data_IF_760775013399
#
_entry.id   IF_760775013399
#
_cell.length_a   1.000
_cell.length_b   1.000
_cell.length_c   1.000
_cell.angle_alpha   90.00
_cell.angle_beta   90.00
_cell.angle_gamma   90.00
#
_symmetry.space_group_name_H-M   'P 1'
#
loop_
_entity.id
_entity.type
_entity.pdbx_description
1 polymer ?
#
# COMPACT_ATOMS: atom_id res chain seq x y z
N UNK A 1 -4.49 9.40 9.22
CA UNK A 1 -4.38 8.31 8.75
C UNK A 1 -4.91 7.49 9.78
N UNK A 2 -5.47 5.94 9.31
CA UNK A 2 -6.16 4.42 10.44
C UNK A 2 -5.20 4.21 10.72
N UNK A 3 -5.43 3.33 11.89
CA UNK A 3 -4.67 2.21 12.63
C UNK A 3 -4.18 1.38 10.96
N UNK A 4 -4.91 0.52 10.15
CA UNK A 4 -4.93 -0.51 9.20
C UNK A 4 -3.90 0.44 8.28
N UNK A 5 -3.91 1.70 8.10
CA UNK A 5 -3.26 2.49 7.56
C UNK A 5 -1.49 2.55 7.99
N UNK A 6 -1.63 2.68 9.35
CA UNK A 6 -0.08 2.21 9.35
C UNK A 6 0.23 1.28 10.18
N UNK A 7 -0.49 0.48 10.07
CA UNK A 7 -0.05 -1.12 9.80
C UNK A 7 0.70 -1.30 8.07
N UNK A 8 0.12 -1.37 6.85
CA UNK A 8 0.50 -1.06 5.70
C UNK A 8 1.46 -0.54 5.53
N UNK A 9 1.71 0.83 6.10
CA UNK A 9 3.04 1.48 5.89
C UNK A 9 4.24 0.75 6.79
N UNK A 10 4.27 0.56 7.86
CA UNK A 10 5.07 -0.22 8.28
C UNK A 10 5.77 -1.47 7.27
N UNK A 11 4.36 -2.49 7.04
CA UNK A 11 4.65 -3.58 6.28
C UNK A 11 5.62 -3.12 5.01
N UNK A 12 5.12 -2.17 4.44
CA UNK A 12 5.59 -2.10 3.25
C UNK A 12 7.25 -1.30 3.31
N UNK A 13 7.75 -0.30 4.12
CA UNK A 13 9.10 -0.25 4.24
C UNK A 13 9.57 -1.77 4.95
N UNK A 14 9.18 -2.60 6.05
CA UNK A 14 9.86 -4.02 5.67
C UNK A 14 10.08 -4.59 4.43
N UNK A 15 9.42 -4.16 4.34
CA UNK A 15 9.34 -5.58 2.95
C UNK A 15 9.90 -4.94 1.34
N UNK A 16 11.45 -4.34 1.59
CA UNK A 16 12.06 -3.93 0.64
C UNK A 16 12.21 -3.96 -0.81
N UNK A 17 11.56 -5.29 -1.04
CA UNK A 17 11.69 -5.90 -2.25
C UNK A 17 10.37 -5.88 -2.61
N UNK A 18 9.17 -5.31 -2.47
CA UNK A 18 7.69 -4.81 -2.76
C UNK A 18 8.25 -3.59 -3.63
N UNK A 19 8.28 -3.80 -5.11
CA UNK A 19 8.12 -3.18 -6.25
C UNK A 19 6.77 -2.11 -6.06
N UNK A 20 6.74 -0.92 -5.41
CA UNK A 20 5.56 -0.02 -5.30
C UNK A 20 4.83 0.37 -6.47
N UNK A 21 5.77 0.60 -7.89
CA UNK A 21 5.36 0.88 -8.97
C UNK A 21 4.51 -0.41 -9.44
N UNK A 22 4.58 -1.53 -9.74
CA UNK A 22 3.98 -2.78 -9.79
C UNK A 22 2.63 -3.00 -9.37
N UNK A 23 2.60 -2.58 -7.87
CA UNK A 23 1.65 -3.00 -6.90
C UNK A 23 0.84 -1.70 -7.39
N UNK A 24 1.05 -0.76 -7.20
CA UNK A 24 0.22 0.18 -7.74
C UNK A 24 -0.92 0.00 -9.04
N UNK A 25 -0.03 -0.87 -10.16
CA UNK A 25 -0.57 -1.19 -10.95
C UNK A 25 -1.38 -2.05 -11.26
N UNK A 26 -1.30 -3.33 -10.51
CA UNK A 26 -1.68 -4.37 -10.31
C UNK A 26 -2.84 -4.20 -9.33
N UNK A 27 -2.86 -3.24 -8.16
CA UNK A 27 -3.72 -2.74 -7.55
C UNK A 27 -4.82 -1.94 -8.41
N UNK A 28 -4.76 -1.23 -9.57
CA UNK A 28 -5.62 -0.63 -10.25
C UNK A 28 -5.42 0.70 -10.09
N UNK A 29 -4.64 1.40 -9.04
CA UNK A 29 -5.01 2.67 -8.67
C UNK A 29 -3.98 3.68 -9.37
N UNK A 30 -4.20 4.82 -8.95
CA UNK A 30 -3.06 5.66 -9.36
C UNK A 30 -1.72 5.61 -9.67
N UNK A 31 -0.94 5.66 -10.33
CA UNK A 31 0.56 5.94 -10.33
C UNK A 31 1.35 7.13 -8.89
N UNK A 32 1.98 6.24 -8.23
CA UNK A 32 2.47 7.58 -7.34
C UNK A 32 1.80 7.55 -6.15
N UNK A 33 0.01 7.06 -6.06
CA UNK A 33 -0.22 6.70 -4.82
C UNK A 33 0.16 6.30 -3.51
N UNK A 34 0.71 5.01 -3.78
CA UNK A 34 1.39 4.29 -2.83
C UNK A 34 2.91 4.83 -2.48
N UNK A 35 3.12 5.31 -3.30
CA UNK A 35 4.58 6.17 -3.14
C UNK A 35 4.54 7.94 -2.22
N UNK A 36 3.17 8.46 -2.57
CA UNK A 36 3.26 9.37 -1.68
C UNK A 36 2.51 8.68 -0.39
N UNK A 37 2.11 7.50 -0.30
CA UNK A 37 1.60 7.41 0.84
C UNK A 37 3.19 6.91 2.18
N UNK A 38 3.94 6.22 1.22
CA UNK A 38 4.89 5.83 2.15
C UNK A 38 5.80 6.76 2.53
N UNK A 39 6.23 7.61 1.27
CA UNK A 39 7.33 9.01 1.46
C UNK A 39 6.91 10.25 2.35
N UNK A 40 5.51 10.42 1.90
CA UNK A 40 5.02 11.98 2.43
C UNK A 40 4.27 11.71 3.43
N UNK A 41 4.21 10.11 4.27
CA UNK A 41 3.09 9.81 5.02
C UNK A 41 1.65 10.33 4.97
N UNK A 42 1.30 10.64 4.24
CA UNK A 42 -0.09 10.77 3.73
C UNK A 42 -0.76 9.99 3.68
N UNK A 43 -2.04 9.95 4.36
CA UNK A 43 -3.61 8.76 4.27
C UNK A 43 -3.85 8.64 2.46
N UNK A 44 -3.80 7.54 2.03
CA UNK A 44 -4.92 6.64 0.68
C UNK A 44 -6.37 6.86 1.21
N UNK A 45 -6.83 7.06 0.27
CA UNK A 45 -8.49 6.86 -0.19
C UNK A 45 -8.64 5.55 0.65
N UNK A 46 -9.88 5.27 1.61
CA UNK A 46 -10.30 4.06 2.03
C UNK A 46 -10.45 2.79 0.57
N UNK A 47 -11.12 3.60 -0.41
CA UNK A 47 -11.40 2.45 -1.55
C UNK A 47 -9.78 2.21 -2.31
N UNK A 48 -8.77 2.90 -2.35
CA UNK A 48 -7.49 2.31 -3.07
C UNK A 48 -6.93 1.79 -1.87
N UNK A 49 -6.86 2.38 -0.31
CA UNK A 49 -6.72 0.97 0.50
C UNK A 49 -6.96 -0.19 0.65
N UNK A 50 -8.21 -0.04 0.29
CA UNK A 50 -8.94 -1.97 0.00
C UNK A 50 -8.43 -2.82 -1.43
N UNK A 51 -8.43 -1.85 -2.17
CA UNK A 51 -7.55 -2.38 -3.60
C UNK A 51 -6.37 -3.44 -3.54
N UNK A 52 -5.35 -2.77 -2.74
CA UNK A 52 -4.06 -2.32 -2.12
C UNK A 52 -3.68 -3.66 -1.77
N UNK A 53 -4.83 -4.11 -0.47
CA UNK A 53 -5.11 -4.77 0.71
C UNK A 53 -4.90 -6.12 0.40
N UNK A 54 -6.12 -6.26 -0.70
CA UNK A 54 -6.03 -7.55 -1.78
C UNK A 54 -5.27 -8.09 -2.24
N UNK A 55 -4.82 -6.91 -3.38
CA UNK A 55 -3.39 -7.63 -3.73
C UNK A 55 -2.77 -8.30 -2.93
N UNK A 56 -1.77 -7.38 -1.82
CA UNK A 56 -0.82 -7.93 -1.07
C UNK A 56 -1.34 -9.08 -0.03
N UNK A 57 -2.62 -9.07 0.22
CA UNK A 57 -2.72 -10.47 0.86
C UNK A 57 -2.22 -11.77 0.20
N UNK A 58 -2.27 -12.03 -1.25
CA UNK A 58 -1.64 -12.99 -2.29
C UNK A 58 -0.07 -12.86 -1.99
N UNK A 59 0.49 -11.89 -1.54
CA UNK A 59 1.75 -11.63 -1.02
C UNK A 59 2.18 -11.68 0.55
N UNK A 60 1.56 -12.16 1.01
CA UNK A 60 1.86 -12.36 2.83
C UNK A 60 1.61 -11.50 3.79
N UNK A 61 1.12 -10.24 3.09
CA UNK A 61 0.58 -9.11 4.21
C UNK A 61 -0.44 -9.78 4.84
N UNK A 62 -0.81 -9.80 6.49
CA UNK A 62 -1.84 -9.82 7.73
C UNK A 62 -1.76 -8.21 8.39
N UNK A 63 -3.29 -8.11 8.34
CA UNK A 63 -3.63 -6.76 8.97
C UNK A 63 -3.79 -6.71 10.53
#
# INVERSE_FOLDING_TARGET
MTYNQHNLLEWLKTHKLINISRLEEESSIPKDTIRHFVNDRRAISEENFEKVIKVLYSYGYKD
#
